data_IF_189288135829
#
_entry.id   IF_189288135829
#
_cell.length_a   1.000
_cell.length_b   1.000
_cell.length_c   1.000
_cell.angle_alpha   90.00
_cell.angle_beta   90.00
_cell.angle_gamma   90.00
#
_symmetry.space_group_name_H-M   'P 1'
#
loop_
_entity.id
_entity.type
_entity.pdbx_description
1 polymer ?
#
# COMPACT_ATOMS: atom_id res chain seq x y z
N UNK A 1 72.29 4.37 -27.25
CA UNK A 1 71.94 5.66 -26.29
C UNK A 1 70.27 5.45 -26.57
N UNK A 2 69.42 5.92 -25.06
CA UNK A 2 68.41 6.73 -25.29
C UNK A 2 67.19 6.04 -25.70
N UNK A 3 66.26 5.85 -25.46
CA UNK A 3 64.93 5.93 -23.90
C UNK A 3 63.27 5.13 -23.71
N UNK A 4 63.15 4.45 -22.96
CA UNK A 4 62.25 3.69 -23.05
C UNK A 4 60.78 4.81 -22.32
N UNK A 5 60.00 5.25 -23.23
CA UNK A 5 59.20 5.99 -23.34
C UNK A 5 57.90 5.33 -22.56
N UNK A 6 57.46 5.60 -21.26
CA UNK A 6 56.60 5.00 -19.91
C UNK A 6 55.19 4.98 -20.95
N UNK A 7 54.78 3.83 -20.73
CA UNK A 7 53.91 3.36 -21.11
C UNK A 7 52.44 2.25 -20.32
N UNK A 8 52.90 3.08 -18.89
CA UNK A 8 52.01 2.69 -17.74
C UNK A 8 51.90 3.71 -16.39
N UNK A 9 50.94 4.71 -17.45
CA UNK A 9 50.17 5.53 -16.55
C UNK A 9 49.12 6.49 -16.92
N UNK A 10 47.96 5.32 -17.76
CA UNK A 10 46.69 6.15 -17.50
C UNK A 10 45.28 4.90 -17.36
N UNK A 11 45.27 3.44 -17.35
CA UNK A 11 44.51 2.80 -16.95
C UNK A 11 43.90 2.99 -15.43
N UNK A 12 44.09 3.41 -14.48
CA UNK A 12 43.80 3.42 -12.98
C UNK A 12 42.70 5.09 -13.39
N UNK A 13 43.25 6.07 -13.90
CA UNK A 13 42.46 7.32 -13.84
C UNK A 13 41.23 7.14 -14.46
N UNK A 14 40.88 6.03 -15.59
CA UNK A 14 39.80 5.85 -16.55
C UNK A 14 39.05 5.05 -15.66
N UNK A 15 39.11 4.18 -14.73
CA UNK A 15 38.67 2.99 -14.13
C UNK A 15 37.43 3.55 -13.01
N UNK A 16 38.17 4.97 -12.35
CA UNK A 16 37.96 5.37 -11.47
C UNK A 16 36.44 6.37 -12.13
N UNK A 17 37.16 7.04 -13.32
CA UNK A 17 35.83 7.93 -13.63
C UNK A 17 34.47 7.27 -13.75
N UNK A 18 34.79 5.94 -14.16
CA UNK A 18 34.02 4.65 -14.79
C UNK A 18 32.81 4.80 -13.75
N UNK A 19 33.47 4.67 -12.78
CA UNK A 19 32.76 4.06 -11.09
C UNK A 19 31.88 5.70 -10.63
N UNK A 20 31.93 6.78 -11.43
CA UNK A 20 31.51 8.31 -10.63
C UNK A 20 30.80 8.15 -11.60
N UNK A 21 30.43 7.71 -12.80
CA UNK A 21 29.43 8.07 -13.70
C UNK A 21 28.03 7.13 -13.38
N UNK A 22 28.28 5.67 -12.90
CA UNK A 22 27.44 5.32 -12.67
C UNK A 22 26.46 5.81 -11.38
N UNK A 23 27.32 6.59 -10.61
CA UNK A 23 26.13 6.71 -9.51
C UNK A 23 25.55 7.80 -9.47
N UNK A 24 25.88 8.77 -11.07
CA UNK A 24 24.57 10.15 -11.37
C UNK A 24 23.06 9.57 -12.20
N UNK A 25 22.68 8.06 -12.02
CA UNK A 25 20.96 8.13 -12.45
C UNK A 25 20.83 9.35 -11.64
N UNK A 26 20.47 10.46 -11.95
CA UNK A 26 19.81 11.81 -11.60
C UNK A 26 18.34 11.09 -11.09
N UNK A 27 18.13 10.91 -9.92
CA UNK A 27 16.39 10.78 -9.10
C UNK A 27 15.81 11.95 -10.28
N UNK A 28 15.15 11.58 -10.99
CA UNK A 28 14.57 12.92 -12.22
C UNK A 28 12.68 12.66 -11.03
N UNK A 29 12.90 13.85 -10.38
CA UNK A 29 11.84 14.53 -9.37
C UNK A 29 10.89 14.00 -10.49
N UNK A 30 9.37 13.39 -10.05
CA UNK A 30 8.71 13.22 -10.87
C UNK A 30 7.78 14.34 -11.02
N UNK A 31 7.36 14.88 -12.66
CA UNK A 31 6.76 15.83 -13.19
C UNK A 31 5.95 16.21 -11.88
N UNK A 32 5.67 17.79 -11.75
CA UNK A 32 4.97 18.79 -10.71
C UNK A 32 3.50 18.23 -10.84
N UNK A 33 3.06 17.61 -11.66
CA UNK A 33 1.98 17.02 -11.93
C UNK A 33 1.63 15.30 -11.60
N UNK A 34 2.61 14.64 -11.56
CA UNK A 34 2.81 13.13 -11.14
C UNK A 34 1.74 12.98 -9.96
N UNK A 35 1.38 13.30 -9.51
CA UNK A 35 0.36 13.63 -7.94
C UNK A 35 -1.21 13.78 -8.52
N UNK A 36 -1.39 14.98 -9.45
CA UNK A 36 -2.81 15.16 -9.57
C UNK A 36 -3.06 14.03 -10.85
N UNK A 37 -1.94 13.65 -11.39
CA UNK A 37 -2.44 11.81 -13.14
C UNK A 37 -3.06 11.28 -11.58
N UNK A 38 -1.99 10.51 -10.90
CA UNK A 38 -2.14 9.50 -9.95
C UNK A 38 -4.06 9.71 -9.18
N UNK A 39 -3.68 11.04 -8.79
CA UNK A 39 -4.61 10.67 -7.93
C UNK A 39 -6.39 10.84 -8.79
N UNK A 40 -5.96 11.21 -10.23
CA UNK A 40 -6.80 11.59 -11.65
C UNK A 40 -7.26 10.24 -11.97
N UNK A 41 -6.25 8.79 -12.04
CA UNK A 41 -5.76 7.87 -13.06
C UNK A 41 -6.77 6.88 -11.54
N UNK A 42 -6.41 7.02 -10.45
CA UNK A 42 -6.70 6.43 -9.34
C UNK A 42 -8.33 6.86 -9.12
N UNK A 43 -8.52 7.82 -9.40
CA UNK A 43 -10.20 8.30 -9.41
C UNK A 43 -10.90 7.56 -10.31
N UNK A 44 -10.28 7.14 -11.13
CA UNK A 44 -11.27 6.30 -12.51
C UNK A 44 -12.04 5.14 -12.24
N UNK A 45 -11.80 4.46 -10.99
CA UNK A 45 -12.76 3.44 -10.60
C UNK A 45 -13.42 3.81 -9.63
N UNK A 46 -12.89 4.84 -8.77
CA UNK A 46 -14.33 5.25 -7.20
C UNK A 46 -14.13 6.95 -7.48
N UNK A 47 -15.08 7.42 -7.28
CA UNK A 47 -15.30 8.52 -6.90
C UNK A 47 -14.49 9.18 -5.77
N UNK A 48 -14.16 10.13 -5.25
CA UNK A 48 -14.13 10.89 -3.73
C UNK A 48 -15.24 10.51 -2.81
N UNK A 49 -15.24 9.71 -2.18
CA UNK A 49 -16.82 9.84 -0.53
C UNK A 49 -15.79 9.77 0.68
N UNK A 50 -17.02 10.00 1.74
CA UNK A 50 -16.31 9.59 2.83
C UNK A 50 -16.46 8.95 3.34
N UNK A 51 -15.63 7.77 4.77
CA UNK A 51 -16.29 7.06 5.23
C UNK A 51 -17.18 7.14 5.88
N UNK A 52 -18.31 6.26 6.36
CA UNK A 52 -19.22 6.33 7.33
C UNK A 52 -19.40 5.27 8.42
N UNK A 53 -19.70 5.97 9.55
CA UNK A 53 -19.79 5.08 10.50
C UNK A 53 -21.01 4.37 10.66
N UNK A 54 -21.39 3.46 11.66
CA UNK A 54 -22.38 2.17 11.35
C UNK A 54 -23.73 2.68 11.44
N UNK A 55 -23.54 4.09 12.51
CA UNK A 55 -24.99 4.94 12.18
C UNK A 55 -24.92 6.08 10.71
N UNK A 56 -24.44 5.90 9.96
CA UNK A 56 -24.44 6.34 8.70
C UNK A 56 -23.38 8.24 8.82
N UNK A 57 -22.89 8.43 9.79
CA UNK A 57 -22.26 9.30 10.24
C UNK A 57 -21.31 9.92 9.62
N UNK A 58 -20.31 10.78 8.75
CA UNK A 58 -19.09 10.75 8.16
C UNK A 58 -18.06 10.87 9.03
N UNK A 59 -17.12 10.31 8.60
CA UNK A 59 -15.93 9.99 9.39
C UNK A 59 -14.83 11.03 8.20
N UNK A 60 -14.02 11.77 9.23
CA UNK A 60 -12.77 12.76 8.34
C UNK A 60 -11.60 12.93 9.47
N UNK A 61 -10.69 12.01 9.64
CA UNK A 61 -9.78 11.83 9.76
C UNK A 61 -9.18 13.28 9.85
N UNK A 62 -8.78 13.74 8.26
CA UNK A 62 -8.12 14.77 8.86
C UNK A 62 -8.40 16.31 9.07
N UNK A 63 -10.02 16.25 9.32
CA UNK A 63 -10.33 16.99 10.01
C UNK A 63 -11.04 16.68 11.49
N UNK A 64 -10.30 15.63 11.93
CA UNK A 64 -10.70 15.51 13.76
C UNK A 64 -12.18 14.78 13.55
N UNK A 65 -13.21 14.72 12.98
CA UNK A 65 -14.57 14.59 12.78
C UNK A 65 -14.70 12.64 12.92
N UNK A 66 -15.12 12.33 14.47
CA UNK A 66 -15.28 10.99 14.54
C UNK A 66 -14.03 10.29 13.68
N UNK A 67 -12.89 10.99 14.53
CA UNK A 67 -12.03 10.25 13.80
C UNK A 67 -11.28 9.05 14.61
N UNK A 68 -11.90 8.97 15.70
CA UNK A 68 -11.51 7.40 16.84
C UNK A 68 -12.92 6.23 16.69
N UNK A 69 -13.99 7.01 15.72
CA UNK A 69 -15.00 5.92 15.50
C UNK A 69 -14.50 5.21 14.29
N UNK A 70 -15.20 3.63 14.63
CA UNK A 70 -15.20 2.48 13.35
C UNK A 70 -15.78 3.08 12.26
N UNK A 71 -15.31 2.97 10.89
CA UNK A 71 -16.24 3.06 9.83
C UNK A 71 -16.53 1.30 9.50
N UNK A 72 -17.99 1.82 8.66
CA UNK A 72 -18.37 0.72 8.19
C UNK A 72 -18.44 0.53 6.97
N UNK A 73 -18.10 -0.39 6.41
CA UNK A 73 -17.96 -1.27 5.31
C UNK A 73 -19.34 -1.32 4.24
N UNK A 74 -20.06 -1.56 5.39
CA UNK A 74 -21.78 -1.95 4.63
C UNK A 74 -22.48 -0.56 4.62
N UNK A 75 -22.23 0.69 5.34
CA UNK A 75 -22.23 1.64 5.24
C UNK A 75 -21.78 2.68 3.92
N UNK A 76 -20.48 2.38 4.18
CA UNK A 76 -19.59 3.25 3.34
C UNK A 76 -19.72 2.59 1.77
N UNK A 77 -19.18 1.49 1.53
CA UNK A 77 -19.20 0.65 0.40
C UNK A 77 -20.45 0.42 -0.30
N UNK A 78 -21.41 0.23 0.57
CA UNK A 78 -22.96 -0.16 -0.01
C UNK A 78 -23.66 0.94 -0.63
N UNK A 79 -23.01 2.35 -0.89
CA UNK A 79 -23.62 3.02 -1.61
C UNK A 79 -23.08 3.25 -2.55
N UNK A 80 -22.44 2.71 -3.46
CA UNK A 80 -21.77 2.01 -5.05
C UNK A 80 -21.84 1.28 -5.35
N UNK A 81 -21.82 0.17 -3.67
CA UNK A 81 -21.83 -1.87 -4.68
C UNK A 81 -22.57 -2.13 -4.14
N UNK A 82 -22.97 -3.43 -4.21
CA UNK A 82 -23.56 -4.35 -3.75
C UNK A 82 -22.80 -4.83 -2.95
N UNK A 83 -23.22 -4.30 -1.21
CA UNK A 83 -22.68 -4.92 -0.17
C UNK A 83 -22.49 -6.50 0.01
N UNK A 84 -23.66 -6.94 -0.27
CA UNK A 84 -24.20 -8.34 -0.29
C UNK A 84 -23.28 -9.04 -1.17
N UNK A 85 -22.97 -8.36 -2.22
CA UNK A 85 -21.81 -9.28 -3.34
C UNK A 85 -20.46 -9.41 -2.93
N UNK A 86 -20.26 -8.31 -2.59
CA UNK A 86 -19.01 -8.06 -1.62
C UNK A 86 -18.55 -8.72 -0.92
N UNK A 87 -19.56 -9.07 0.11
CA UNK A 87 -19.09 -9.64 1.32
C UNK A 87 -18.91 -11.16 1.13
N UNK A 88 -19.29 -11.81 -0.27
CA UNK A 88 -19.28 -13.18 -1.18
C UNK A 88 -17.83 -13.38 -1.53
N UNK A 89 -16.89 -11.87 -1.68
CA UNK A 89 -15.02 -12.46 -2.23
C UNK A 89 -14.58 -13.89 -0.69
N UNK A 90 -13.67 -14.07 -1.82
CA UNK A 90 -12.75 -15.48 -1.13
C UNK A 90 -12.68 -14.73 0.29
N UNK A 91 -11.87 -13.62 0.54
CA UNK A 91 -10.92 -12.87 1.83
C UNK A 91 -12.19 -12.63 2.53
N UNK A 92 -13.60 -12.46 2.54
CA UNK A 92 -14.46 -12.36 3.70
C UNK A 92 -14.64 -13.63 3.83
N UNK A 93 -14.57 -14.73 2.93
CA UNK A 93 -15.58 -15.95 3.41
C UNK A 93 -14.59 -16.82 4.26
N UNK A 94 -13.23 -16.65 3.84
CA UNK A 94 -11.60 -17.68 4.11
C UNK A 94 -12.39 -17.61 5.79
N UNK A 95 -12.37 -18.97 6.05
CA UNK A 95 -12.68 -19.66 7.42
C UNK A 95 -14.07 -19.50 8.24
N UNK A 96 -14.53 -18.94 7.50
CA UNK A 96 -16.37 -18.74 8.30
C UNK A 96 -16.77 -20.00 8.70
N UNK A 97 -16.92 -20.05 9.66
CA UNK A 97 -17.74 -21.59 10.18
C UNK A 97 -16.98 -22.79 10.34
N UNK A 98 -15.46 -22.53 10.42
CA UNK A 98 -14.83 -23.32 10.37
C UNK A 98 -14.14 -23.22 11.87
N UNK A 99 -13.95 -24.45 12.48
CA UNK A 99 -13.35 -24.77 14.14
C UNK A 99 -12.22 -23.52 14.17
N UNK A 100 -11.85 -22.87 15.24
CA UNK A 100 -10.90 -22.31 15.80
C UNK A 100 -10.10 -23.22 16.66
N UNK A 101 -8.73 -23.51 16.17
CA UNK A 101 -7.78 -24.35 17.32
C UNK A 101 -7.28 -23.83 17.91
N UNK A 102 -7.13 -24.69 19.51
CA UNK A 102 -7.07 -24.07 20.84
C UNK A 102 -5.85 -23.17 20.73
N UNK A 103 -4.72 -23.32 20.15
CA UNK A 103 -3.37 -22.62 20.46
C UNK A 103 -3.53 -21.37 19.55
N UNK A 104 -4.65 -20.90 18.63
CA UNK A 104 -4.82 -19.90 17.66
C UNK A 104 -5.66 -19.18 18.50
N UNK A 105 -6.78 -19.80 19.17
CA UNK A 105 -7.30 -18.89 20.13
C UNK A 105 -7.31 -18.34 21.00
N UNK A 106 -6.12 -19.10 21.69
CA UNK A 106 -5.08 -18.34 22.97
C UNK A 106 -4.41 -17.43 22.58
N UNK A 107 -3.79 -17.15 21.41
CA UNK A 107 -2.99 -16.58 20.76
C UNK A 107 -3.66 -14.96 20.17
N UNK A 108 -5.20 -15.55 19.44
CA UNK A 108 -5.94 -14.04 19.23
C UNK A 108 -6.92 -14.39 19.55
N UNK A 109 -7.40 -14.23 20.90
CA UNK A 109 -8.92 -14.33 21.75
C UNK A 109 -9.82 -13.33 20.98
N UNK A 110 -9.65 -12.31 20.29
CA UNK A 110 -10.74 -11.71 19.86
C UNK A 110 -11.19 -12.33 18.23
N UNK A 111 -10.63 -13.15 17.79
CA UNK A 111 -10.73 -13.61 16.44
C UNK A 111 -11.96 -14.74 16.54
N UNK A 112 -12.84 -14.41 15.58
CA UNK A 112 -13.80 -15.13 15.66
C UNK A 112 -13.91 -16.48 14.44
N UNK A 113 -12.71 -16.60 13.82
CA UNK A 113 -12.18 -17.94 12.96
C UNK A 113 -11.11 -17.85 12.56
N UNK A 114 -10.69 -19.01 12.10
CA UNK A 114 -9.31 -19.38 11.84
C UNK A 114 -8.67 -18.41 10.43
N UNK A 115 -9.47 -18.19 10.04
CA UNK A 115 -9.30 -17.19 8.19
C UNK A 115 -9.26 -15.67 8.78
N UNK A 116 -9.95 -15.12 7.51
CA UNK A 116 -9.80 -13.56 7.67
C UNK A 116 -11.29 -13.02 7.95
N UNK A 117 -12.70 -14.23 7.88
CA UNK A 117 -13.73 -14.14 8.29
C UNK A 117 -13.77 -14.06 9.72
N UNK A 118 -14.04 -12.51 10.23
CA UNK A 118 -13.96 -12.27 11.81
C UNK A 118 -12.47 -12.34 12.34
N UNK A 119 -11.60 -12.86 11.65
CA UNK A 119 -10.60 -13.25 11.64
C UNK A 119 -9.28 -12.07 12.20
N UNK A 120 -7.41 -12.31 12.06
CA UNK A 120 -6.60 -11.18 12.74
C UNK A 120 -7.22 -9.96 11.97
N UNK A 121 -7.35 -9.53 11.28
CA UNK A 121 -7.65 -8.20 10.16
C UNK A 121 -8.56 -7.38 10.17
#
# INVERSE_FOLDING_TARGET
MEKRIRTVRNVGLLAVLSLVFLANTAFTAPPGNAYEKAKQDAMGVCPPFYLLDESGRIINPVKGTNADVPYSPEKTCGRCHDYKKITQGYHFQQGAGEKMSPGYAETYPWCTGPGQYGGRW
#
